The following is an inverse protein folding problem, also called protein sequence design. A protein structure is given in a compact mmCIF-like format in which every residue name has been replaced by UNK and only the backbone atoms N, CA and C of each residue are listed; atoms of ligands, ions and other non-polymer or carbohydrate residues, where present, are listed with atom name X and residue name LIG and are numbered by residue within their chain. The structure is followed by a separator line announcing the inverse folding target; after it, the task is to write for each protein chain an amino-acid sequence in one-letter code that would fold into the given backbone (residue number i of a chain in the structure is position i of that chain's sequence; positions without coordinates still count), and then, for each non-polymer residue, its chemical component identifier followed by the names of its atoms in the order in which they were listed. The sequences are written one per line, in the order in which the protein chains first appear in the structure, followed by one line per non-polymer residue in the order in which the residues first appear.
data_IF_284248806006
#
_entry.id   IF_284248806006
#
_cell.length_a   1.000
_cell.length_b   1.000
_cell.length_c   1.000
_cell.angle_alpha   90.00
_cell.angle_beta   90.00
_cell.angle_gamma   90.00
#
_symmetry.space_group_name_H-M   'P 1'
#
loop_
_entity.id
_entity.type
_entity.pdbx_description
1 polymer ?
#
# COMPACT_ATOMS: atom_id res chain seq x y z
N UNK A 1 14.89 -22.58 5.98
CA UNK A 1 13.91 -22.78 4.79
C UNK A 1 13.86 -21.27 4.61
N UNK A 2 14.23 -20.76 3.05
CA UNK A 2 14.08 -19.28 3.01
C UNK A 2 12.83 -19.79 2.36
N UNK A 3 12.12 -19.04 3.37
CA UNK A 3 10.34 -18.65 2.75
C UNK A 3 10.37 -17.45 1.58
N UNK A 4 9.70 -17.90 0.11
CA UNK A 4 9.27 -17.29 -0.64
C UNK A 4 9.09 -15.93 -0.71
N UNK A 5 9.59 -15.52 -1.11
CA UNK A 5 9.88 -13.69 -0.40
C UNK A 5 8.71 -13.05 -2.46
N UNK A 6 7.34 -12.78 -2.01
CA UNK A 6 6.23 -12.03 -2.89
C UNK A 6 6.53 -10.32 -2.36
N UNK A 7 6.93 -10.04 -3.69
CA UNK A 7 6.80 -8.31 -3.22
C UNK A 7 5.55 -7.75 -3.78
N UNK A 8 5.04 -6.83 -3.11
CA UNK A 8 3.84 -6.21 -3.31
C UNK A 8 4.55 -4.74 -3.47
N UNK A 9 4.27 -4.49 -4.97
CA UNK A 9 5.23 -3.39 -5.04
C UNK A 9 3.56 -2.41 -5.35
N UNK A 10 3.55 -1.15 -4.48
CA UNK A 10 2.12 -0.47 -4.07
C UNK A 10 2.53 1.03 -3.81
N UNK A 11 1.88 1.85 -4.02
CA UNK A 11 1.72 3.31 -3.27
C UNK A 11 0.54 3.11 -2.52
N UNK A 12 1.16 4.07 -1.21
CA UNK A 12 0.28 3.96 0.13
C UNK A 12 -0.91 4.72 -0.10
N UNK A 13 -1.10 5.97 -0.81
CA UNK A 13 -2.22 6.40 -1.28
C UNK A 13 -3.12 5.34 -1.92
N UNK A 14 -3.15 4.43 -2.67
CA UNK A 14 -3.55 3.32 -3.93
C UNK A 14 -4.70 2.68 -2.60
N UNK A 15 -6.02 3.21 -2.86
CA UNK A 15 -7.17 2.68 -2.17
C UNK A 15 -6.96 0.57 -3.00
N UNK A 16 -7.03 0.22 -4.07
CA UNK A 16 -6.43 -0.80 -3.99
C UNK A 16 -5.98 -1.27 -3.80
N UNK A 17 -4.37 -0.98 -3.19
CA UNK A 17 -3.44 -1.39 -2.34
C UNK A 17 -3.54 -1.42 -0.95
N UNK A 18 -4.53 -0.71 -0.48
CA UNK A 18 -5.10 -0.89 0.75
C UNK A 18 -6.14 -1.98 1.10
N UNK A 19 -6.90 -2.34 0.23
CA UNK A 19 -7.47 -3.31 -0.09
C UNK A 19 -7.03 -4.76 0.07
N UNK A 20 -6.20 -4.70 -0.54
CA UNK A 20 -5.33 -5.87 -1.00
C UNK A 20 -4.40 -5.95 0.18
N UNK A 21 -3.76 -5.08 0.60
CA UNK A 21 -2.84 -5.27 2.43
C UNK A 21 -4.00 -5.59 3.30
N UNK A 22 -5.20 -5.07 3.74
CA UNK A 22 -6.48 -6.07 3.85
C UNK A 22 -6.93 -7.22 3.84
N UNK A 23 -7.17 -7.60 2.97
CA UNK A 23 -7.01 -9.31 2.55
C UNK A 23 -6.18 -10.06 2.77
N UNK A 24 -4.71 -9.43 2.78
CA UNK A 24 -3.50 -10.51 3.16
C UNK A 24 -3.46 -10.51 4.67
N UNK A 25 -4.01 -9.51 5.33
CA UNK A 25 -4.15 -9.07 6.75
C UNK A 25 -5.06 -10.40 7.39
N UNK A 26 -6.22 -10.76 6.72
CA UNK A 26 -7.18 -11.20 6.93
C UNK A 26 -6.75 -12.69 6.86
N UNK A 27 -6.07 -13.03 5.58
CA UNK A 27 -5.43 -14.39 5.40
C UNK A 27 -4.70 -14.95 6.64
N UNK A 28 -4.06 -13.64 7.09
CA UNK A 28 -2.91 -14.06 8.41
C UNK A 28 -3.83 -13.97 9.70
N UNK A 29 -5.06 -13.64 10.34
CA UNK A 29 -5.65 -14.17 11.24
C UNK A 29 -5.17 -12.20 12.09
N UNK A 30 -5.00 -11.39 10.98
CA UNK A 30 -4.76 -9.96 11.68
C UNK A 30 -3.80 -9.09 12.31
N UNK A 31 -2.62 -10.44 12.37
CA UNK A 31 -1.46 -9.87 12.62
C UNK A 31 -0.09 -9.50 11.45
N UNK A 32 0.65 -9.02 12.14
CA UNK A 32 1.52 -8.67 10.77
C UNK A 32 2.01 -9.82 10.10
N UNK A 33 2.35 -9.82 9.08
CA UNK A 33 2.67 -10.91 8.18
C UNK A 33 3.63 -11.96 8.19
N UNK A 34 3.24 -13.43 8.56
CA UNK A 34 4.09 -14.59 8.74
C UNK A 34 5.32 -14.57 7.38
N UNK A 35 5.74 -13.46 7.43
CA UNK A 35 7.24 -13.46 6.52
C UNK A 35 7.00 -13.98 5.48
N UNK A 36 6.45 -12.96 4.12
CA UNK A 36 6.54 -13.69 3.06
C UNK A 36 6.15 -12.69 1.97
N UNK A 37 5.09 -11.66 2.03
CA UNK A 37 5.67 -10.53 1.49
C UNK A 37 6.43 -8.85 1.87
N UNK A 38 6.82 -8.30 1.23
CA UNK A 38 7.66 -7.18 0.94
C UNK A 38 6.87 -6.21 0.57
N UNK A 39 6.96 -4.91 1.21
CA UNK A 39 6.33 -3.87 0.50
C UNK A 39 7.24 -2.64 -0.14
N UNK A 40 7.84 -3.23 -1.23
CA UNK A 40 8.29 -1.92 -2.15
C UNK A 40 7.80 -1.01 -2.43
N UNK A 41 8.17 0.13 -2.35
CA UNK A 41 7.16 1.60 -2.81
C UNK A 41 6.84 1.30 -4.44
N UNK A 42 6.26 1.83 -4.41
CA UNK A 42 5.32 1.95 -6.28
C UNK A 42 4.59 3.52 -6.10
N UNK A 43 5.86 4.44 -6.06
CA UNK A 43 5.25 5.52 -5.76
C UNK A 43 4.49 6.38 -7.06
N UNK A 44 3.56 6.39 -7.11
CA UNK A 44 2.37 7.18 -8.28
C UNK A 44 2.79 8.68 -8.74
N UNK A 45 3.64 9.34 -7.29
CA UNK A 45 3.81 10.29 -7.60
C UNK A 45 5.45 10.14 -8.78
N UNK A 46 6.28 9.56 -8.93
CA UNK A 46 7.32 8.93 -9.68
C UNK A 46 7.08 9.08 -11.32
N UNK A 47 5.83 8.57 -11.53
CA UNK A 47 5.40 8.66 -12.82
C UNK A 47 4.39 9.50 -13.51
N UNK A 48 3.48 10.03 -12.25
CA UNK A 48 2.44 10.94 -12.77
C UNK A 48 3.48 12.54 -12.57
N UNK A 49 4.37 12.92 -11.54
CA UNK A 49 5.13 13.90 -11.34
C UNK A 49 4.24 14.90 -10.68
N UNK A 50 3.01 14.74 -10.26
CA UNK A 50 1.96 15.01 -9.34
C UNK A 50 0.99 14.00 -8.13
N UNK A 51 0.98 14.32 -7.07
CA UNK A 51 0.20 13.28 -5.82
C UNK A 51 -0.97 12.82 -7.05
N UNK A 52 -1.31 11.58 -6.55
CA UNK A 52 -2.55 11.21 -6.95
C UNK A 52 -3.90 12.70 -6.39
N UNK A 53 -4.68 12.78 -7.30
CA UNK A 53 -5.64 14.23 -6.69
C UNK A 53 -6.92 13.19 -5.87
N UNK A 54 -7.21 14.22 -4.74
CA UNK A 54 -8.00 13.74 -3.81
C UNK A 54 -9.31 13.41 -4.43
N UNK A 55 -10.24 14.14 -5.55
CA UNK A 55 -10.94 13.54 -6.02
C UNK A 55 -10.90 12.42 -6.61
N UNK A 56 -10.14 11.68 -7.25
CA UNK A 56 -9.41 10.10 -7.63
C UNK A 56 -10.26 9.75 -6.47
N UNK A 57 -9.68 9.47 -4.92
CA UNK A 57 -10.24 8.97 -4.10
C UNK A 57 -11.24 9.33 -3.77
N UNK A 58 -11.95 10.23 -3.69
CA UNK A 58 -13.12 10.72 -3.30
C UNK A 58 -14.15 9.86 -4.07
N UNK A 59 -13.52 9.82 -5.22
CA UNK A 59 -14.75 8.77 -6.07
C UNK A 59 -14.46 7.16 -5.79
N UNK A 60 -13.01 6.64 -5.92
CA UNK A 60 -12.63 5.03 -5.57
C UNK A 60 -12.92 4.70 -4.27
N UNK A 61 -12.89 5.83 -3.86
CA UNK A 61 -12.90 4.69 -1.70
C UNK A 61 -14.04 4.43 -2.00
N UNK A 62 -15.28 5.18 -2.10
CA UNK A 62 -16.46 4.47 -1.47
C UNK A 62 -17.33 3.33 -2.41
N UNK A 63 -16.28 2.96 -3.45
CA UNK A 63 -16.95 1.74 -4.20
C UNK A 63 -16.45 0.47 -4.15
N UNK A 64 -14.54 1.24 -3.56
CA UNK A 64 -13.94 -0.09 -3.43
C UNK A 64 -13.57 -0.52 -2.26
N UNK A 65 -14.58 0.33 -0.71
CA UNK A 65 -14.44 -0.31 0.53
C UNK A 65 -16.08 -0.93 0.45
N UNK A 66 -16.69 -1.32 -0.43
CA UNK A 66 -17.84 -2.05 -0.31
C UNK A 66 -17.27 -3.63 -1.01
N UNK A 67 -16.08 -3.34 -1.55
CA UNK A 67 -16.06 -4.95 -1.56
C UNK A 67 -15.59 -5.79 0.07
N UNK A 68 -15.11 -5.24 1.35
CA UNK A 68 -14.70 -5.63 2.12
C UNK A 68 -15.80 -4.94 2.89
N UNK A 69 -16.73 -4.83 3.55
CA UNK A 69 -17.43 -3.65 4.59
C UNK A 69 -17.09 -3.41 5.95
N UNK A 70 -16.11 -4.90 6.66
CA UNK A 70 -15.15 -4.68 7.92
C UNK A 70 -14.02 -4.25 7.65
N UNK A 71 -13.29 -3.21 6.67
CA UNK A 71 -12.05 -2.70 6.21
C UNK A 71 -12.45 -1.53 6.69
N UNK A 72 -11.15 -1.26 8.19
CA UNK A 72 -11.82 0.20 8.82
C UNK A 72 -11.59 1.55 7.57
N UNK A 73 -12.46 2.40 7.37
CA UNK A 73 -12.83 2.98 6.15
C UNK A 73 -13.80 4.43 7.18
N UNK A 74 -13.06 5.90 7.00
CA UNK A 74 -13.84 6.68 7.14
C UNK A 74 -13.61 7.79 5.74
N UNK A 75 -14.51 8.40 5.38
CA UNK A 75 -14.46 9.75 4.43
C UNK A 75 -13.58 10.44 5.08
N UNK A 76 -12.97 11.26 4.48
CA UNK A 76 -12.08 12.39 4.87
C UNK A 76 -12.71 13.83 5.72
N UNK A 77 -12.46 13.57 6.70
CA UNK A 77 -13.32 14.69 7.41
C UNK A 77 -12.35 16.01 7.94
N UNK A 78 -11.27 15.85 7.96
CA UNK A 78 -10.31 17.03 8.17
C UNK A 78 -10.42 17.90 6.92
N UNK A 79 -9.62 19.16 7.35
CA UNK A 79 -9.76 20.09 6.17
C UNK A 79 -8.93 19.69 5.13
N UNK A 80 -8.90 20.30 3.94
CA UNK A 80 -8.57 19.88 2.93
C UNK A 80 -6.94 20.06 2.79
N UNK A 81 -6.34 21.54 3.67
CA UNK A 81 -5.05 21.74 3.93
C UNK A 81 -4.03 20.96 4.94
N UNK A 82 -4.70 19.53 5.30
CA UNK A 82 -4.33 18.72 6.11
C UNK A 82 -4.27 17.21 5.20
N UNK A 83 -4.59 17.45 4.00
CA UNK A 83 -4.56 16.66 2.95
C UNK A 83 -3.31 16.35 2.16
N UNK A 84 -2.70 14.98 2.76
CA UNK A 84 -1.16 14.69 2.49
C UNK A 84 -0.99 15.03 0.67
N UNK A 85 0.20 15.96 0.72
CA UNK A 85 0.70 16.20 -0.67
C UNK A 85 1.35 15.44 -1.49
N UNK A 86 2.18 14.46 -0.94
CA UNK A 86 3.49 13.70 -0.87
C UNK A 86 3.36 12.45 -0.11
N UNK A 87 3.76 10.97 -0.33
CA UNK A 87 3.92 9.71 0.22
C UNK A 87 5.13 9.75 0.29
N UNK A 88 5.95 10.20 -0.58
CA UNK A 88 7.66 9.71 -0.18
C UNK A 88 7.77 10.13 1.60
N UNK A 89 7.42 10.65 2.13
CA UNK A 89 8.19 10.84 3.95
C UNK A 89 7.02 9.36 4.36
N UNK A 90 5.81 8.64 3.81
CA UNK A 90 5.81 7.58 4.41
C UNK A 90 6.13 6.81 4.44
N UNK A 91 6.79 6.71 2.60
CA UNK A 91 7.57 5.37 2.67
C UNK A 91 8.91 5.41 2.72
N UNK A 92 9.50 6.20 3.14
CA UNK A 92 11.06 6.50 3.60
C UNK A 92 10.51 5.90 5.34
N UNK A 93 9.50 6.64 5.98
CA UNK A 93 9.63 5.73 7.24
C UNK A 93 8.69 4.07 7.29
N UNK A 94 8.66 3.65 6.38
CA UNK A 94 8.36 2.11 5.77
C UNK A 94 10.04 1.64 5.68
N UNK A 95 10.43 2.33 5.01
CA UNK A 95 12.26 1.43 5.07
C UNK A 95 12.69 1.93 6.42
N UNK A 96 12.69 2.40 6.74
CA UNK A 96 13.01 3.23 8.22
C UNK A 96 12.97 1.81 8.93
N UNK A 97 11.98 1.55 9.23
CA UNK A 97 10.88 0.53 9.71
C UNK A 97 11.91 -1.07 9.78
N UNK A 98 11.98 -0.95 8.20
CA UNK A 98 12.45 -2.39 7.79
C UNK A 98 14.02 -2.71 8.43
N UNK A 99 14.26 -1.45 8.69
CA UNK A 99 15.58 -1.52 9.59
C UNK A 99 16.12 -2.03 10.83
N UNK A 100 14.47 -1.64 11.44
CA UNK A 100 14.22 -2.62 13.28
C UNK A 100 13.44 -4.05 12.42
N UNK A 101 13.08 -4.69 11.63
CA UNK A 101 12.50 -5.39 11.09
C UNK A 101 11.19 -5.68 10.02
N UNK A 102 11.27 -6.99 9.58
CA UNK A 102 10.17 -7.05 8.63
C UNK A 102 8.74 -6.84 8.51
N UNK A 103 8.39 -7.45 9.89
CA UNK A 103 7.62 -7.64 10.70
C UNK A 103 7.12 -6.17 11.21
N UNK A 104 7.56 -5.58 11.88
CA UNK A 104 7.40 -4.15 12.38
C UNK A 104 7.33 -3.36 10.96
N UNK A 105 7.98 -3.61 9.73
CA UNK A 105 7.43 -2.51 8.95
C UNK A 105 6.68 -2.63 8.18
N UNK A 106 5.59 -4.11 8.28
CA UNK A 106 4.66 -4.55 7.69
C UNK A 106 3.69 -3.95 8.50
N UNK A 107 3.97 -3.95 10.05
CA UNK A 107 2.72 -3.45 10.66
C UNK A 107 2.59 -1.81 10.75
N UNK A 108 4.25 -1.33 10.44
CA UNK A 108 3.82 0.63 9.92
C UNK A 108 3.13 0.61 8.88
N UNK A 109 3.51 0.07 7.68
CA UNK A 109 2.66 0.14 6.55
C UNK A 109 1.59 -0.08 6.63
N UNK A 110 1.08 -0.40 7.93
CA UNK A 110 -1.06 -1.24 7.89
C UNK A 110 -1.08 0.06 8.66
N UNK A 111 -0.50 0.69 9.88
CA UNK A 111 -1.00 1.56 10.50
C UNK A 111 -1.22 2.74 9.50
N UNK A 112 -0.38 3.10 8.55
CA UNK A 112 0.08 4.56 7.87
C UNK A 112 -1.78 4.59 6.35
N UNK A 113 -1.48 3.18 6.49
CA UNK A 113 -3.12 3.12 5.59
C UNK A 113 -4.17 3.53 6.40
N UNK A 114 -4.06 3.00 7.78
CA UNK A 114 -5.33 2.74 8.38
C UNK A 114 -5.48 4.51 9.04
N UNK A 115 -4.31 4.75 9.26
CA UNK A 115 -4.57 6.37 9.73
C UNK A 115 -4.97 7.23 8.63
N UNK A 116 -4.32 6.83 7.36
CA UNK A 116 -4.67 8.02 5.86
C UNK A 116 -6.40 7.71 5.64
N UNK A 117 -6.69 6.41 5.47
CA UNK A 117 -7.86 5.78 4.94
C UNK A 117 -9.14 5.73 5.91
N UNK A 118 -8.76 5.95 7.31
CA UNK A 118 -9.76 5.89 8.01
C UNK A 118 -10.01 6.95 9.29
N UNK A 119 -8.68 7.31 9.76
CA UNK A 119 -8.69 8.39 10.54
C UNK A 119 -8.16 9.55 10.73
N UNK A 120 -8.17 9.79 9.24
CA UNK A 120 -8.19 11.19 8.73
C UNK A 120 -6.69 11.82 9.03
N UNK A 121 -5.50 11.09 9.15
CA UNK A 121 -4.56 11.65 9.58
C UNK A 121 -3.42 12.12 8.42
N UNK A 122 -2.56 13.50 8.33
CA UNK A 122 -2.06 13.50 7.32
C UNK A 122 -0.28 13.02 7.54
N UNK A 123 -0.30 11.47 6.50
CA UNK A 123 0.70 10.99 6.96
C UNK A 123 2.22 11.16 6.23
N UNK A 124 2.44 12.34 5.59
CA UNK A 124 3.50 13.22 5.06
C UNK A 124 4.14 13.89 6.21
N UNK A 125 3.38 14.18 7.27
CA UNK A 125 3.67 14.73 8.62
C UNK A 125 4.86 14.29 9.56
N UNK A 126 6.01 14.71 9.66
CA UNK A 126 6.93 13.91 10.96
C UNK A 126 6.47 13.08 11.90
N UNK A 127 5.74 14.08 12.78
CA UNK A 127 4.87 13.79 13.77
C UNK A 127 4.25 12.87 13.62
N UNK A 128 3.52 13.06 12.66
CA UNK A 128 2.39 11.68 12.71
C UNK A 128 3.38 10.44 12.43
N UNK A 129 4.07 10.21 11.59
CA UNK A 129 5.00 9.20 11.53
C UNK A 129 5.51 8.35 12.76
N UNK A 130 5.79 9.63 13.19
CA UNK A 130 6.58 9.21 14.62
C UNK A 130 5.76 8.41 15.63
N UNK A 131 4.47 8.87 15.61
CA UNK A 131 3.67 8.85 16.42
C UNK A 131 2.91 6.94 15.91
N UNK A 132 3.19 6.52 14.47
CA UNK A 132 2.92 5.45 14.08
C UNK A 132 3.51 4.58 14.27
N UNK A 133 4.95 5.12 14.01
CA UNK A 133 6.06 4.20 14.63
C UNK A 133 5.86 3.64 16.00
N UNK A 134 5.65 4.52 17.09
CA UNK A 134 5.59 4.29 18.22
C UNK A 134 4.11 3.02 18.55
N UNK A 135 3.20 3.30 17.76
CA UNK A 135 1.88 2.86 17.66
C UNK A 135 2.47 1.07 17.36
N UNK A 136 3.17 0.98 16.09
CA UNK A 136 3.36 -0.39 15.72
C UNK A 136 4.66 -1.10 16.11
N UNK A 137 5.06 -0.57 17.71
CA UNK A 137 5.76 -0.86 18.71
C UNK A 137 7.48 -0.77 18.36
N UNK A 138 7.63 0.27 17.43
CA UNK A 138 9.53 0.49 16.98
C UNK A 138 9.46 0.82 18.12
N UNK A 139 11.20 0.83 18.30
CA UNK A 139 11.57 1.67 18.79
C UNK A 139 12.13 3.36 18.19
N UNK A 140 11.54 3.91 19.54
CA UNK A 140 10.89 5.50 18.53
C UNK A 140 12.16 6.45 18.47
N UNK A 141 13.19 6.30 19.57
CA UNK A 141 14.35 7.12 19.24
C UNK A 141 15.44 6.66 18.43
N UNK A 142 15.27 5.30 17.61
CA UNK A 142 16.14 5.12 16.82
C UNK A 142 15.39 5.37 15.26
N UNK A 143 14.18 5.01 15.23
CA UNK A 143 13.14 5.25 14.03
C UNK A 143 13.56 7.19 13.60
N UNK A 144 12.88 7.84 15.29
CA UNK A 144 13.17 8.77 14.96
C UNK A 144 14.56 9.65 13.86
N UNK A 145 15.74 9.03 15.03
CA UNK A 145 17.14 9.40 14.11
C UNK A 145 17.47 8.92 12.59
N UNK A 146 16.57 7.95 12.31
CA UNK A 146 16.72 7.31 10.89
C UNK A 146 16.09 7.99 9.70
N UNK A 147 14.55 8.39 10.23
CA UNK A 147 13.95 9.56 9.68
C UNK A 147 14.75 10.46 8.91
N UNK A 148 14.58 11.66 10.40
CA UNK A 148 15.92 12.59 10.28
C UNK A 148 16.98 12.60 9.16
N UNK A 149 17.58 11.62 9.51
CA UNK A 149 19.05 11.68 8.81
C UNK A 149 18.56 11.39 7.09
N UNK A 150 17.11 10.58 6.84
CA UNK A 150 17.18 10.43 5.28
C UNK A 150 17.69 9.39 4.91
N UNK A 151 18.16 8.44 6.24
CA UNK A 151 18.84 7.22 5.36
C UNK A 151 18.19 6.32 4.76
N UNK A 152 16.81 6.60 4.32
CA UNK A 152 16.11 5.58 3.56
C UNK A 152 15.60 6.44 2.07
N UNK A 153 15.59 7.36 1.86
CA UNK A 153 14.96 8.39 0.58
C UNK A 153 15.97 7.68 -0.62
N UNK A 154 17.16 7.59 -0.98
CA UNK A 154 18.04 6.67 -2.11
C UNK A 154 17.23 5.16 -2.46
N UNK A 155 16.95 4.67 -1.17
CA UNK A 155 16.60 3.22 -1.23
C UNK A 155 14.80 3.46 -2.00
N UNK A 156 13.97 4.40 -1.23
CA UNK A 156 12.79 4.37 -1.29
C UNK A 156 12.47 4.55 -3.46
N UNK A 157 13.70 5.85 -3.71
CA UNK A 157 13.96 6.25 -5.13
C UNK A 157 14.01 5.03 -6.11
N UNK A 158 15.08 4.48 -5.65
CA UNK A 158 15.30 3.11 -6.77
C UNK A 158 14.76 1.83 -6.48
N UNK A 159 13.98 1.64 -5.38
CA UNK A 159 12.46 0.71 -5.58
C UNK A 159 11.73 1.22 -6.32
N UNK A 160 11.23 2.43 -5.89
CA UNK A 160 10.11 3.09 -7.34
C UNK A 160 10.33 2.54 -8.34
N UNK A 161 11.90 3.48 -9.41
CA UNK A 161 12.26 2.96 -10.09
C UNK A 161 12.53 1.73 -10.89
N UNK A 162 12.83 0.58 -9.93
CA UNK A 162 12.64 -0.63 -9.88
C UNK A 162 11.30 -1.23 -10.94
N UNK A 163 10.54 -0.48 -10.06
CA UNK A 163 8.83 -1.31 -10.34
C UNK A 163 9.06 -0.61 -11.45
N UNK A 164 8.56 0.62 -11.87
CA UNK A 164 8.26 1.43 -12.75
C UNK A 164 8.88 0.98 -14.12
N UNK A 165 10.48 1.16 -13.73
CA UNK A 165 11.19 1.39 -15.22
C UNK A 165 11.79 -0.15 -15.23
N UNK A 166 12.04 -1.25 -14.68
CA UNK A 166 12.89 -1.79 -14.50
C UNK A 166 12.03 -3.21 -14.98
N UNK A 167 10.83 -3.81 -13.68
CA UNK A 167 9.78 -4.59 -13.90
C UNK A 167 8.80 -4.43 -14.66
N UNK A 168 8.51 -3.15 -15.19
CA UNK A 168 7.78 -2.32 -16.25
C UNK A 168 6.23 -2.49 -15.21
N UNK A 169 5.90 -2.75 -13.95
CA UNK A 169 4.92 -3.23 -13.30
C UNK A 169 3.56 -1.79 -14.09
N UNK A 170 2.49 -2.90 -13.95
CA UNK A 170 1.52 -2.07 -14.50
C UNK A 170 0.73 -0.71 -13.74
N UNK A 171 0.85 -1.39 -12.29
CA UNK A 171 0.52 -0.17 -11.45
C UNK A 171 -0.09 -0.63 -10.12
N UNK A 172 -0.84 -0.44 -9.22
CA UNK A 172 -0.88 -0.33 -7.64
C UNK A 172 -2.20 -0.94 -7.65
N UNK A 173 -1.94 -2.57 -6.89
CA UNK A 173 -0.96 -2.95 -6.43
C UNK A 173 -0.38 -4.12 -7.61
N UNK A 174 0.84 -4.48 -7.95
CA UNK A 174 1.44 -5.37 -8.62
C UNK A 174 2.16 -6.40 -7.67
N UNK A 175 1.72 -7.57 -7.65
CA UNK A 175 2.27 -8.44 -6.80
C UNK A 175 3.54 -8.94 -8.04
N UNK A 176 4.88 -8.66 -7.50
CA UNK A 176 5.92 -9.77 -8.27
C UNK A 176 6.28 -10.87 -7.62
N UNK A 177 6.72 -12.50 -8.26
CA UNK A 177 6.65 -13.46 -7.92
C UNK A 177 8.19 -14.00 -8.14
N UNK A 178 8.76 -14.99 -6.61
CA UNK A 178 10.17 -15.12 -7.30
C UNK A 178 10.47 -15.69 -8.83
N UNK A 179 9.27 -16.40 -9.48
CA UNK A 179 9.95 -16.35 -10.55
C UNK A 179 9.82 -15.29 -11.77
N UNK A 180 9.56 -14.09 -10.95
CA UNK A 180 9.20 -12.78 -12.00
C UNK A 180 8.16 -12.63 -12.68
N UNK A 181 7.27 -13.87 -12.59
CA UNK A 181 5.84 -13.59 -13.15
C UNK A 181 5.00 -12.73 -12.07
N UNK A 182 4.54 -11.26 -12.59
CA UNK A 182 3.52 -10.24 -12.05
C UNK A 182 2.06 -10.78 -12.22
N UNK A 183 1.70 -9.86 -10.83
CA UNK A 183 0.09 -10.24 -10.96
C UNK A 183 -0.76 -8.62 -10.50
N UNK A 184 -1.47 -8.16 -11.43
CA UNK A 184 -1.65 -6.75 -11.09
C UNK A 184 -3.28 -7.05 -10.57
N UNK A 185 -3.57 -5.90 -9.47
CA UNK A 185 -5.04 -6.23 -9.09
C UNK A 185 -5.92 -7.05 -8.49
N UNK A 186 -5.02 -8.23 -8.02
CA UNK A 186 -5.75 -9.76 -7.87
C UNK A 186 -6.93 -9.98 -7.28
N UNK A 187 -7.89 -10.06 -7.88
CA UNK A 187 -9.57 -10.20 -7.29
C UNK A 187 -9.91 -8.54 -6.81
N UNK A 188 -9.85 -7.90 -7.54
CA UNK A 188 -9.95 -6.41 -7.40
C UNK A 188 -10.92 -5.84 -8.36
N UNK A 189 -11.61 -4.80 -8.24
CA UNK A 189 -12.80 -4.24 -9.00
C UNK A 189 -11.81 -3.34 -10.17
N UNK A 190 -12.52 -2.96 -11.75
CA UNK A 190 -11.87 -2.09 -12.10
C UNK A 190 -12.74 -0.53 -11.95
N UNK A 191 -12.12 0.49 -12.03
CA UNK A 191 -13.13 2.35 -11.98
C UNK A 191 -12.49 2.52 -13.36
N UNK A 192 -12.88 2.55 -14.17
CA UNK A 192 -12.18 3.52 -15.51
C UNK A 192 -12.99 4.92 -14.82
N UNK A 193 -12.09 6.31 -14.89
CA UNK A 193 -12.38 7.53 -15.08
C UNK A 193 -11.81 8.40 -16.33
N UNK A 194 -12.64 8.96 -16.51
CA UNK A 194 -12.35 10.03 -16.96
C UNK A 194 -11.72 11.13 -16.98
N UNK A 195 -10.55 11.40 -17.22
CA UNK A 195 -9.69 12.48 -15.78
C UNK A 195 -9.76 13.61 -17.27
N UNK A 196 -10.03 13.78 -18.74
CA UNK A 196 -10.01 15.08 -19.33
C UNK A 196 -11.26 15.40 -18.55
N UNK A 197 -12.81 14.95 -18.29
CA UNK A 197 -13.80 15.68 -17.95
C UNK A 197 -13.95 15.20 -16.25
N UNK A 198 -12.89 15.60 -15.18
CA UNK A 198 -12.64 15.55 -14.23
C UNK A 198 -13.02 14.18 -13.09
N UNK A 199 -12.49 13.31 -13.56
CA UNK A 199 -12.61 12.10 -13.19
C UNK A 199 -14.13 11.52 -13.25
N UNK A 200 -14.85 11.56 -14.01
CA UNK A 200 -16.48 11.06 -14.31
C UNK A 200 -16.15 9.63 -14.53
N UNK A 201 -17.02 8.76 -13.35
CA UNK A 201 -16.79 7.52 -14.03
C UNK A 201 -17.04 7.11 -15.12
N UNK A 202 -16.67 6.46 -16.15
CA UNK A 202 -16.96 5.80 -17.63
C UNK A 202 -17.59 4.00 -17.28
N UNK A 203 -16.62 3.77 -16.82
CA UNK A 203 -17.33 2.44 -16.19
C UNK A 203 -16.90 1.50 -14.84
N UNK A 204 -17.31 0.87 -14.61
CA UNK A 204 -17.08 0.12 -13.40
C UNK A 204 -17.13 -1.80 -14.04
N UNK A 205 -16.18 -2.34 -14.02
CA UNK A 205 -16.11 -3.94 -14.13
C UNK A 205 -15.86 -4.66 -12.23
N UNK A 206 -17.03 -5.30 -11.99
CA UNK A 206 -16.87 -6.26 -10.36
C UNK A 206 -15.40 -6.78 -10.49
N UNK A 207 -15.37 -6.96 -9.50
CA UNK A 207 -14.17 -8.02 -8.89
C UNK A 207 -14.78 -9.20 -9.17
N UNK A 208 -13.99 -10.25 -9.67
CA UNK A 208 -14.15 -11.66 -10.43
C UNK A 208 -14.36 -12.58 -9.22
N UNK A 209 -14.68 -12.27 -7.81
CA UNK A 209 -14.76 -12.65 -6.62
C UNK A 209 -15.75 -11.88 -6.03
N UNK A 210 -16.30 -12.55 -4.83
CA UNK A 210 -16.87 -11.84 -3.61
C UNK A 210 -16.64 -12.75 -2.45
N UNK A 211 -16.99 -11.51 -1.07
CA UNK A 211 -16.96 -11.88 -0.13
C UNK A 211 -15.23 -12.69 0.24
N UNK A 212 -15.78 -13.98 0.85
CA UNK A 212 -14.66 -14.85 1.23
C UNK A 212 -13.77 -15.33 0.20
N UNK A 213 -14.59 -15.47 -1.45
CA UNK A 213 -13.88 -16.32 -2.32
C UNK A 213 -12.57 -15.61 -2.71
N UNK A 214 -12.63 -14.17 -2.19
CA UNK A 214 -11.56 -13.33 -3.10
C UNK A 214 -10.18 -13.35 -2.31
N UNK A 215 -10.17 -14.17 -1.00
CA UNK A 215 -9.25 -14.86 -0.04
C UNK A 215 -8.51 -15.28 -1.40
N UNK A 216 -9.31 -16.25 -1.74
CA UNK A 216 -8.72 -17.67 -2.51
C UNK A 216 -8.00 -17.43 -3.16
N UNK A 217 -8.15 -15.94 -4.16
CA UNK A 217 -7.26 -15.64 -5.05
C UNK A 217 -5.92 -14.97 -4.05
N UNK A 218 -5.46 -14.48 -3.26
CA UNK A 218 -4.26 -14.42 -2.22
C UNK A 218 -3.83 -15.47 -2.09
N UNK A 219 -5.00 -16.37 -1.85
CA UNK A 219 -4.01 -17.83 -0.85
C UNK A 219 -3.47 -18.41 -2.31
N UNK A 220 -4.31 -18.57 -4.11
CA UNK A 220 -3.19 -19.49 -5.02
C UNK A 220 -2.58 -18.21 -5.41
N UNK A 221 -2.05 -17.17 -5.07
CA UNK A 221 -0.72 -16.65 -4.82
C UNK A 221 -0.07 -16.63 -4.63
N UNK A 222 0.11 -16.70 -2.99
CA UNK A 222 0.62 -17.42 -2.48
C UNK A 222 1.58 -18.99 -2.26
N UNK A 223 0.12 -19.74 -2.94
CA UNK A 223 0.96 -21.02 -3.06
C UNK A 223 1.77 -21.22 -4.30
N UNK A 224 1.25 -20.50 -5.42
CA UNK A 224 2.04 -20.23 -6.60
C UNK A 224 3.72 -18.91 -6.51
N UNK A 225 3.65 -18.72 -5.84
CA UNK A 225 4.76 -18.48 -4.59
C UNK A 225 6.04 -19.27 -4.23
N UNK A 226 5.54 -20.37 -3.03
CA UNK A 226 6.15 -21.19 -2.85
C UNK A 226 6.34 -22.07 -3.57
N UNK A 227 5.61 -22.71 -4.75
CA UNK A 227 6.00 -23.43 -5.71
C UNK A 227 7.29 -22.99 -6.61
N UNK A 228 7.34 -21.63 -6.92
CA UNK A 228 7.85 -21.21 -7.88
C UNK A 228 9.61 -20.92 -7.14
N UNK A 229 9.83 -21.35 -5.67
CA UNK A 229 10.85 -21.40 -4.70
C UNK A 229 11.98 -22.43 -4.90
#
# INVERSE_FOLDING_TARGET
MTTAQIEMYADLYCPYAYLAAYRLRRLWGGGAGRGGVAHPPLALEYVNREPTPKRVLDIELPMLMLEEPDIPYQPWAAPDSEWPVTMWPAFEAVKCAERQGMALADELDWRIRVAFFAEGRCVSMRHVLIALAGEAGLDGDRFTADLDSGVAKQQVVDEARQGWEALQVDGSPTFVLPNGSQVSNPGLPEIDLDEEHGYRIRAVRPAPCAGDECLDVYRALLDRALDAS
#
